data_IF_753725807128
#
_entry.id   IF_753725807128
#
_cell.length_a   1.000
_cell.length_b   1.000
_cell.length_c   1.000
_cell.angle_alpha   90.00
_cell.angle_beta   90.00
_cell.angle_gamma   90.00
#
_symmetry.space_group_name_H-M   'P 1'
#
loop_
_entity.id
_entity.type
_entity.pdbx_description
1 polymer ?
#
# COMPACT_ATOMS: atom_id res chain seq x y z
N UNK A 1 18.08 10.93 -19.24
CA UNK A 1 17.81 11.30 -20.29
C UNK A 1 17.19 11.86 -21.00
N UNK A 2 17.54 13.54 -21.48
CA UNK A 2 16.80 14.42 -22.35
C UNK A 2 15.65 13.42 -23.63
N UNK A 3 14.86 13.80 -23.94
CA UNK A 3 14.07 13.08 -25.07
C UNK A 3 14.51 14.02 -26.62
N UNK A 4 14.78 13.46 -27.44
CA UNK A 4 15.07 14.02 -28.98
C UNK A 4 14.42 13.55 -29.86
N UNK A 5 13.92 14.80 -30.41
CA UNK A 5 12.65 14.70 -31.25
C UNK A 5 13.20 13.99 -32.83
N UNK A 6 14.34 14.30 -32.90
CA UNK A 6 14.70 13.86 -34.26
C UNK A 6 14.11 13.84 -35.77
N UNK A 7 13.83 15.45 -35.49
CA UNK A 7 13.16 16.03 -36.83
C UNK A 7 11.38 15.63 -37.40
N UNK A 8 11.49 15.29 -36.23
CA UNK A 8 9.65 14.19 -37.15
C UNK A 8 9.00 15.13 -36.99
N UNK A 9 8.67 15.70 -38.74
CA UNK A 9 7.34 16.19 -39.18
C UNK A 9 6.06 15.99 -39.91
N UNK A 10 5.35 17.08 -39.69
CA UNK A 10 3.64 16.00 -40.52
C UNK A 10 3.69 16.78 -41.61
N UNK A 11 3.84 16.05 -42.95
CA UNK A 11 3.01 14.97 -43.11
C UNK A 11 3.64 13.49 -42.74
N UNK A 12 5.08 13.69 -42.89
CA UNK A 12 5.92 12.52 -43.36
C UNK A 12 6.03 11.65 -41.99
N UNK A 13 5.87 12.28 -41.06
CA UNK A 13 5.74 11.44 -39.91
C UNK A 13 4.07 11.50 -38.95
N UNK A 14 3.16 10.55 -39.44
CA UNK A 14 2.09 10.58 -38.99
C UNK A 14 1.37 9.29 -37.97
N UNK A 15 1.41 9.62 -36.53
CA UNK A 15 1.65 8.95 -35.06
C UNK A 15 0.24 7.84 -34.94
N UNK A 16 -0.60 8.28 -35.68
CA UNK A 16 -2.00 7.42 -37.08
C UNK A 16 -1.80 6.33 -37.32
N UNK A 17 -0.70 6.42 -37.65
CA UNK A 17 -0.25 4.81 -38.60
C UNK A 17 -0.27 4.17 -37.81
N UNK A 18 0.70 4.20 -36.53
CA UNK A 18 0.72 2.88 -35.69
C UNK A 18 -0.51 2.76 -34.87
N UNK A 19 -1.35 3.73 -34.81
CA UNK A 19 -2.83 3.74 -33.79
C UNK A 19 -3.67 3.01 -35.18
N UNK A 20 -3.49 2.82 -36.22
CA UNK A 20 -4.53 2.16 -37.35
C UNK A 20 -5.17 0.87 -36.78
N UNK A 21 -4.70 0.20 -36.70
CA UNK A 21 -4.76 -1.59 -36.64
C UNK A 21 -4.53 -2.00 -35.07
N UNK A 22 -5.41 -2.87 -34.68
CA UNK A 22 -4.91 -3.73 -32.94
C UNK A 22 -3.49 -4.31 -33.16
N UNK A 23 -3.14 -4.73 -34.40
CA UNK A 23 -1.83 -5.68 -34.45
C UNK A 23 -0.47 -4.76 -34.32
N UNK A 24 -0.82 -3.32 -34.85
CA UNK A 24 0.44 -2.26 -34.46
C UNK A 24 0.41 -1.60 -33.61
N UNK A 25 -0.86 -1.36 -32.66
CA UNK A 25 -1.35 -1.02 -31.48
C UNK A 25 -0.27 -2.10 -30.49
N UNK A 26 -0.67 -3.14 -30.19
CA UNK A 26 0.16 -4.05 -29.47
C UNK A 26 1.66 -4.41 -29.81
N UNK A 27 2.00 -3.94 -31.08
CA UNK A 27 3.43 -3.98 -31.31
C UNK A 27 4.54 -3.06 -31.03
N UNK A 28 4.11 -1.87 -30.35
CA UNK A 28 4.45 -0.57 -30.43
C UNK A 28 3.85 -0.17 -28.82
N UNK A 29 3.34 -0.78 -28.02
CA UNK A 29 2.80 -0.59 -26.86
C UNK A 29 3.83 -0.47 -25.95
N UNK A 30 3.77 0.41 -24.99
CA UNK A 30 5.09 0.71 -24.48
C UNK A 30 5.24 -0.06 -22.52
N UNK A 31 4.13 -0.72 -22.09
CA UNK A 31 3.53 -0.85 -21.29
C UNK A 31 2.36 -1.63 -21.22
N UNK A 32 2.27 -3.13 -19.92
CA UNK A 32 1.54 -3.91 -19.95
C UNK A 32 1.23 -4.23 -18.18
N UNK A 33 -0.19 -4.22 -18.19
CA UNK A 33 -0.30 -4.84 -16.24
C UNK A 33 -0.34 -6.47 -16.76
N UNK A 34 0.22 -6.62 -15.90
CA UNK A 34 -0.03 -8.42 -15.20
C UNK A 34 -0.56 -8.69 -14.15
N UNK A 35 -0.78 -9.77 -13.74
CA UNK A 35 -0.96 -10.33 -12.20
C UNK A 35 0.06 -10.09 -11.05
N UNK A 36 1.47 -10.15 -11.88
CA UNK A 36 2.34 -10.10 -11.21
C UNK A 36 2.62 -8.62 -10.40
N UNK A 37 1.86 -7.45 -10.72
CA UNK A 37 1.86 -6.23 -10.19
C UNK A 37 0.80 -6.01 -9.48
N UNK A 38 0.15 -7.15 -8.91
CA UNK A 38 -1.22 -6.57 -8.21
C UNK A 38 -0.65 -7.24 -6.67
N UNK A 39 -1.23 -5.85 -5.62
CA UNK A 39 -1.07 -6.55 -3.98
C UNK A 39 -2.07 -6.32 -3.77
N UNK A 40 -3.28 -7.15 -3.19
CA UNK A 40 -4.28 -6.86 -2.04
C UNK A 40 -4.38 -6.60 -0.64
N UNK A 41 -4.54 -5.48 -0.51
CA UNK A 41 -5.03 -4.82 0.72
C UNK A 41 -6.20 -5.59 1.35
N UNK A 42 -6.16 -6.31 2.51
CA UNK A 42 -7.15 -6.80 3.16
C UNK A 42 -7.41 -6.37 4.74
N UNK A 43 -8.66 -6.06 4.99
CA UNK A 43 -9.25 -5.92 6.15
C UNK A 43 -9.18 -6.86 7.19
N UNK A 44 -8.77 -7.28 8.51
CA UNK A 44 -8.97 -8.54 9.21
C UNK A 44 -9.19 -8.17 10.59
N UNK A 45 -10.72 -8.61 10.73
CA UNK A 45 -11.54 -8.84 12.05
C UNK A 45 -10.87 -10.08 13.04
N UNK A 46 -11.11 -9.51 14.04
CA UNK A 46 -11.35 -10.57 15.23
C UNK A 46 -12.12 -11.81 15.20
N UNK A 47 -11.85 -12.60 15.98
CA UNK A 47 -13.03 -13.59 16.22
C UNK A 47 -13.03 -14.69 15.10
N UNK A 48 -14.11 -15.30 14.74
CA UNK A 48 -14.62 -16.32 13.66
C UNK A 48 -15.83 -15.85 12.94
N UNK A 49 -15.39 -16.63 11.69
CA UNK A 49 -17.16 -15.84 10.73
C UNK A 49 -17.12 -14.81 10.89
N UNK A 50 -17.07 -13.64 10.63
CA UNK A 50 -17.09 -12.54 10.55
C UNK A 50 -17.05 -11.97 9.29
N UNK A 51 -17.40 -11.37 8.65
CA UNK A 51 -17.86 -10.37 7.47
C UNK A 51 -18.68 -8.86 7.60
N UNK A 52 -17.93 -8.31 7.12
CA UNK A 52 -18.60 -7.04 7.46
C UNK A 52 -18.26 -6.14 6.16
N UNK A 53 -19.57 -5.19 5.54
CA UNK A 53 -19.28 -4.25 4.69
C UNK A 53 -18.81 -3.35 5.23
N UNK A 54 -17.84 -2.34 4.39
CA UNK A 54 -17.32 -1.04 4.37
C UNK A 54 -18.44 -0.52 3.46
N UNK A 55 -19.19 0.50 3.84
CA UNK A 55 -20.00 1.21 2.94
C UNK A 55 -19.35 2.75 2.20
N UNK A 56 -18.27 3.17 2.69
CA UNK A 56 -17.80 4.16 1.96
C UNK A 56 -16.54 3.18 1.08
N UNK A 57 -16.75 1.56 1.06
CA UNK A 57 -15.86 1.12 -0.09
C UNK A 57 -16.43 -0.03 -0.48
N UNK A 58 -17.69 0.08 -1.66
CA UNK A 58 -18.54 -0.43 -2.09
C UNK A 58 -17.87 -1.83 -2.78
N UNK A 59 -17.83 -2.98 -2.30
CA UNK A 59 -17.34 -4.51 -2.78
C UNK A 59 -16.32 -4.85 -1.71
N UNK A 60 -15.82 -3.84 -0.83
CA UNK A 60 -14.97 -4.66 -0.34
C UNK A 60 -15.58 -4.36 1.52
N UNK A 61 -14.73 -5.95 2.13
CA UNK A 61 -15.62 -6.23 3.36
C UNK A 61 -13.73 -6.45 4.25
N UNK A 62 -14.55 -6.35 5.58
CA UNK A 62 -13.11 -6.84 6.94
C UNK A 62 -14.01 -8.01 6.78
N UNK A 63 -12.97 -9.12 6.99
CA UNK A 63 -13.14 -10.27 7.18
C UNK A 63 -11.88 -11.22 8.69
N UNK A 64 -13.07 -12.09 9.34
CA UNK A 64 -11.96 -12.65 10.37
C UNK A 64 -11.30 -13.32 9.54
N UNK A 65 -9.72 -13.95 10.29
CA UNK A 65 -8.78 -14.85 9.34
C UNK A 65 -9.36 -15.97 9.03
N UNK A 66 -10.16 -16.87 9.38
CA UNK A 66 -11.01 -18.20 9.19
C UNK A 66 -11.79 -17.81 7.40
N UNK A 67 -12.07 -16.67 7.34
CA UNK A 67 -13.06 -16.14 6.04
C UNK A 67 -11.94 -15.67 4.88
N UNK A 68 -10.93 -14.84 5.59
CA UNK A 68 -9.59 -14.22 4.69
C UNK A 68 -8.56 -15.61 3.94
N UNK A 69 -8.66 -16.84 4.99
CA UNK A 69 -7.91 -17.77 4.58
C UNK A 69 -9.15 -18.50 2.98
N UNK A 70 -10.21 -18.53 3.16
CA UNK A 70 -10.93 -18.71 2.12
C UNK A 70 -10.65 -17.84 0.70
N UNK A 71 -11.02 -16.79 1.10
CA UNK A 71 -10.81 -16.01 -0.09
C UNK A 71 -9.06 -16.06 -0.60
N UNK A 72 -8.11 -16.10 0.49
CA UNK A 72 -6.95 -16.35 -0.08
C UNK A 72 -6.81 -17.55 -1.34
N UNK A 73 -7.62 -18.72 -1.01
CA UNK A 73 -7.46 -19.75 -1.65
C UNK A 73 -7.63 -19.21 -3.38
N UNK A 74 -8.34 -18.37 -3.75
CA UNK A 74 -9.32 -17.76 -4.92
C UNK A 74 -8.02 -16.55 -4.86
N UNK A 75 -7.71 -16.02 -4.51
CA UNK A 75 -6.53 -15.38 -4.37
C UNK A 75 -5.47 -15.58 -5.60
N UNK A 76 -4.51 -16.32 -4.55
CA UNK A 76 -3.73 -17.50 -5.36
C UNK A 76 -4.24 -18.36 -6.55
N UNK A 77 -5.22 -19.07 -6.64
CA UNK A 77 -5.49 -19.31 -8.25
C UNK A 77 -5.30 -18.28 -9.24
N UNK A 78 -5.94 -17.13 -8.79
CA UNK A 78 -5.83 -16.09 -9.86
C UNK A 78 -4.49 -15.17 -9.61
N UNK A 79 -3.55 -15.74 -9.31
CA UNK A 79 -1.92 -15.72 -9.01
C UNK A 79 -1.38 -14.19 -8.94
N UNK A 80 -2.27 -13.68 -7.66
CA UNK A 80 -1.97 -12.54 -6.82
C UNK A 80 -0.51 -12.58 -5.64
N UNK A 81 0.43 -12.23 -6.24
CA UNK A 81 1.39 -12.05 -5.62
C UNK A 81 1.69 -12.00 -3.67
N UNK A 82 0.82 -10.96 -3.54
CA UNK A 82 0.67 -10.85 -2.11
C UNK A 82 -0.56 -9.85 -1.61
N UNK A 83 -0.79 -9.82 -0.44
CA UNK A 83 -2.00 -9.48 0.93
C UNK A 83 -1.08 -8.67 1.17
N UNK A 84 -1.50 -7.22 1.69
CA UNK A 84 -1.17 -6.13 2.70
C UNK A 84 -2.37 -6.40 3.83
N UNK A 85 -1.88 -6.82 4.93
CA UNK A 85 -2.86 -7.05 6.28
C UNK A 85 -2.84 -5.65 6.98
N UNK A 86 -4.20 -4.91 6.79
CA UNK A 86 -4.64 -4.15 8.30
C UNK A 86 -5.62 -4.45 9.06
N UNK A 87 -5.12 -5.18 10.21
CA UNK A 87 -5.88 -5.08 11.28
C UNK A 87 -7.15 -4.58 11.41
N UNK A 88 -8.39 -4.23 11.89
CA UNK A 88 -9.32 -3.58 13.04
C UNK A 88 -9.53 -4.10 14.19
N UNK A 89 -8.47 -3.02 14.58
CA UNK A 89 -8.50 -3.56 16.47
C UNK A 89 -9.60 -2.92 17.22
N UNK A 90 -10.30 -4.05 18.15
CA UNK A 90 -11.06 -3.55 18.92
C UNK A 90 -10.82 -2.77 19.67
N UNK A 91 -11.80 -1.95 19.89
CA UNK A 91 -11.78 -0.71 21.05
C UNK A 91 -11.28 -0.65 22.21
N UNK A 92 -11.56 -1.78 23.07
CA UNK A 92 -10.77 -1.92 23.85
C UNK A 92 -9.12 -2.26 23.81
N UNK A 93 -9.00 -2.49 22.88
CA UNK A 93 -7.46 -3.14 22.57
C UNK A 93 -6.78 -1.84 22.14
N UNK A 94 -7.41 -0.57 21.99
CA UNK A 94 -6.50 0.59 21.91
C UNK A 94 -6.37 1.14 23.09
N UNK A 95 -5.00 1.84 23.14
CA UNK A 95 -4.24 1.99 24.19
C UNK A 95 -3.30 3.66 24.13
N UNK A 96 -2.72 4.26 24.47
CA UNK A 96 -1.73 5.50 24.53
C UNK A 96 -0.53 4.98 24.09
N UNK A 97 -0.11 3.45 24.79
CA UNK A 97 1.27 3.43 24.47
C UNK A 97 1.25 2.62 22.78
N UNK A 98 -0.08 2.33 22.90
CA UNK A 98 0.29 1.24 21.09
C UNK A 98 0.51 -0.35 21.56
N UNK A 99 0.36 -0.92 23.00
CA UNK A 99 0.65 -1.75 22.84
C UNK A 99 0.65 -3.26 22.25
N UNK A 100 -0.96 -3.28 21.75
CA UNK A 100 -1.67 -4.08 20.60
C UNK A 100 -0.56 -4.08 19.48
N UNK A 101 0.21 -3.28 19.10
CA UNK A 101 0.44 -3.14 17.81
C UNK A 101 1.57 -4.42 17.84
N UNK A 102 2.57 -4.59 19.05
CA UNK A 102 3.65 -5.78 19.05
C UNK A 102 2.23 -7.11 19.83
N UNK A 103 1.72 -7.52 20.31
CA UNK A 103 1.33 -8.40 20.72
C UNK A 103 1.33 -9.70 19.77
N UNK A 104 1.93 -10.82 20.61
CA UNK A 104 1.90 -11.86 19.77
C UNK A 104 0.71 -12.34 19.44
N UNK A 105 -0.41 -12.43 19.66
CA UNK A 105 -1.15 -12.79 19.82
C UNK A 105 -2.80 -12.15 18.94
N UNK A 106 -1.73 -10.28 18.71
CA UNK A 106 -2.51 -9.37 17.97
C UNK A 106 -3.40 -10.60 16.55
N UNK A 107 -3.77 -9.52 15.79
CA UNK A 107 -4.95 -9.77 14.80
C UNK A 107 -3.88 -10.13 13.90
N UNK A 108 -2.79 -9.05 13.27
CA UNK A 108 -1.82 -8.87 12.26
C UNK A 108 -0.72 -10.38 12.46
N UNK A 109 -0.20 -10.72 13.64
CA UNK A 109 0.51 -11.61 13.81
C UNK A 109 -0.44 -12.86 13.36
N UNK A 110 -1.65 -13.21 14.22
CA UNK A 110 -2.19 -14.41 14.03
C UNK A 110 -2.41 -14.52 12.47
N UNK A 111 -2.91 -13.59 11.93
CA UNK A 111 -2.90 -13.69 10.44
C UNK A 111 -2.14 -14.11 9.34
N UNK A 112 -1.10 -13.84 9.32
CA UNK A 112 0.54 -13.84 9.45
C UNK A 112 0.28 -14.72 9.54
N UNK A 113 0.89 -16.13 10.97
CA UNK A 113 0.85 -17.43 10.92
C UNK A 113 -0.02 -18.10 10.57
N UNK A 114 -1.53 -18.01 10.11
CA UNK A 114 -2.34 -18.74 8.91
C UNK A 114 -2.50 -18.65 8.13
N UNK A 115 -2.08 -17.52 7.17
CA UNK A 115 -1.88 -17.20 5.78
C UNK A 115 -0.31 -18.06 5.27
N UNK A 116 1.10 -18.03 6.31
CA UNK A 116 2.02 -18.51 5.78
C UNK A 116 1.44 -20.25 6.12
N UNK A 117 1.49 -20.89 6.99
CA UNK A 117 1.17 -22.07 7.00
C UNK A 117 -0.01 -22.57 5.90
N UNK A 118 -0.91 -21.76 5.74
CA UNK A 118 -1.30 -22.50 4.54
C UNK A 118 -1.32 -22.04 3.18
N UNK A 119 -0.45 -20.98 2.80
CA UNK A 119 0.19 -20.54 1.77
C UNK A 119 1.49 -20.21 1.53
N UNK A 120 2.34 -20.66 1.66
CA UNK A 120 3.45 -20.81 1.71
C UNK A 120 4.17 -20.28 0.84
N UNK A 121 3.45 -19.81 -0.58
CA UNK A 121 3.77 -19.39 -1.71
C UNK A 121 3.59 -17.85 -1.31
N UNK A 122 2.60 -17.79 -1.10
CA UNK A 122 1.87 -16.00 -0.83
C UNK A 122 2.45 -15.33 -0.22
N UNK A 123 2.95 -13.67 -0.93
CA UNK A 123 3.44 -13.05 -0.18
C UNK A 123 3.22 -12.22 0.96
N UNK A 124 3.41 -12.14 2.10
CA UNK A 124 2.52 -11.37 3.54
C UNK A 124 3.69 -9.69 3.76
N UNK A 125 2.45 -8.66 3.50
CA UNK A 125 3.10 -7.61 3.41
C UNK A 125 2.33 -7.27 5.35
N UNK A 126 2.77 -6.94 6.11
CA UNK A 126 2.11 -6.66 7.26
C UNK A 126 2.51 -5.02 7.57
N UNK A 127 1.51 -4.11 7.78
CA UNK A 127 1.45 -2.82 8.55
C UNK A 127 2.14 -2.45 9.48
N UNK A 128 3.05 -1.28 9.40
CA UNK A 128 3.75 -1.25 10.78
C UNK A 128 3.61 0.38 10.85
N UNK A 129 2.70 0.26 11.89
CA UNK A 129 2.19 1.88 12.18
C UNK A 129 1.47 1.81 13.38
N UNK A 130 1.12 3.00 14.19
CA UNK A 130 0.42 2.90 15.67
C UNK A 130 -0.90 3.36 15.44
N UNK A 131 -1.36 3.76 14.51
CA UNK A 131 -2.66 4.06 14.08
C UNK A 131 -4.15 3.49 14.74
N UNK A 132 -3.57 2.43 13.86
CA UNK A 132 -5.19 1.20 14.34
C UNK A 132 -4.93 0.90 15.79
N UNK A 133 -4.17 0.97 16.57
CA UNK A 133 -3.69 0.58 18.13
C UNK A 133 -3.47 1.72 19.01
N UNK A 134 -3.56 3.10 18.76
CA UNK A 134 -3.44 3.96 19.88
C UNK A 134 -5.17 4.84 19.77
N UNK A 135 -5.74 5.00 20.69
CA UNK A 135 -6.82 5.41 21.33
C UNK A 135 -7.18 6.75 20.59
N UNK A 136 -5.98 7.51 19.76
CA UNK A 136 -6.30 8.92 19.48
C UNK A 136 -6.06 8.52 17.98
N UNK A 137 -5.07 7.46 17.63
CA UNK A 137 -5.55 7.42 16.21
C UNK A 137 -4.31 7.88 15.01
N UNK A 138 -3.46 8.62 15.73
CA UNK A 138 -2.03 8.86 14.84
C UNK A 138 -1.24 7.95 15.30
N UNK A 139 0.11 8.01 14.52
CA UNK A 139 0.93 6.79 13.52
C UNK A 139 2.12 6.64 14.67
N UNK A 140 1.95 7.47 15.93
CA UNK A 140 2.75 7.19 16.99
C UNK A 140 2.68 7.81 18.12
N UNK A 141 3.40 7.99 19.70
CA UNK A 141 2.94 8.32 20.90
C UNK A 141 2.95 9.75 21.21
N UNK A 142 2.33 10.37 21.75
CA UNK A 142 1.81 11.95 21.75
C UNK A 142 2.80 12.30 23.13
N UNK A 143 3.04 13.85 23.19
CA UNK A 143 3.69 13.94 24.21
C UNK A 143 2.51 14.59 25.27
N UNK A 144 2.81 15.59 25.64
CA UNK A 144 2.06 16.10 26.71
C UNK A 144 1.87 17.61 26.10
N UNK A 145 2.13 17.94 24.81
CA UNK A 145 1.59 19.23 23.89
C UNK A 145 0.35 18.76 22.99
N UNK A 146 0.66 17.00 22.61
CA UNK A 146 -0.12 16.50 21.59
C UNK A 146 0.45 16.29 20.23
N UNK A 147 1.96 16.05 20.68
CA UNK A 147 3.15 16.08 19.18
C UNK A 147 3.00 14.57 19.19
N UNK A 148 3.27 14.45 17.84
CA UNK A 148 3.88 12.95 17.78
C UNK A 148 5.39 12.62 17.86
N UNK A 149 5.89 12.32 18.92
CA UNK A 149 7.17 11.58 19.56
C UNK A 149 7.70 11.21 18.01
N UNK A 150 8.97 11.18 17.65
CA UNK A 150 9.48 10.71 16.72
C UNK A 150 10.22 9.90 17.23
N UNK A 151 11.48 9.46 17.97
CA UNK A 151 12.03 8.35 18.58
C UNK A 151 11.38 7.33 19.46
N UNK A 152 10.73 7.98 20.51
CA UNK A 152 9.58 6.94 20.94
C UNK A 152 8.77 6.48 20.21
N UNK A 153 8.51 7.13 19.01
CA UNK A 153 7.24 6.29 18.17
C UNK A 153 8.00 4.88 17.69
N UNK A 154 9.59 5.24 17.34
CA UNK A 154 10.45 4.19 16.49
C UNK A 154 10.63 2.90 17.54
N UNK A 155 10.97 3.42 18.94
CA UNK A 155 10.82 2.20 19.83
C UNK A 155 10.09 1.37 19.73
N UNK A 156 9.04 1.48 19.16
CA UNK A 156 7.27 0.82 19.84
C UNK A 156 7.50 0.10 18.18
N UNK A 157 7.39 0.85 17.44
CA UNK A 157 7.40 0.21 16.05
C UNK A 157 8.20 -0.99 15.57
N UNK A 158 9.59 -0.56 15.85
CA UNK A 158 10.72 -1.22 16.23
C UNK A 158 9.77 -2.63 16.53
N UNK A 159 9.52 -2.71 17.69
CA UNK A 159 9.15 -4.05 18.44
C UNK A 159 8.00 -4.63 17.86
N UNK A 160 7.18 -3.84 16.73
CA UNK A 160 6.03 -4.19 16.18
C UNK A 160 6.33 -5.00 14.87
N UNK A 161 7.25 -4.33 14.30
CA UNK A 161 8.04 -5.25 13.23
C UNK A 161 8.79 -6.48 13.36
N UNK A 162 9.39 -6.62 14.44
CA UNK A 162 9.66 -7.89 15.18
C UNK A 162 8.92 -8.46 15.55
N UNK A 163 8.05 -8.73 15.80
CA UNK A 163 6.64 -9.44 16.59
C UNK A 163 6.03 -9.68 14.93
N UNK A 164 6.14 -8.99 14.00
CA UNK A 164 5.58 -9.41 12.65
C UNK A 164 6.45 -10.10 11.72
N UNK A 165 8.04 -10.29 11.82
CA UNK A 165 8.76 -11.01 11.87
C UNK A 165 8.89 -12.59 12.27
N UNK A 166 8.94 -12.68 13.66
CA UNK A 166 8.43 -13.54 14.62
C UNK A 166 7.51 -14.64 14.16
N UNK A 167 6.43 -13.72 13.47
CA UNK A 167 4.48 -14.56 12.68
C UNK A 167 5.32 -15.07 11.51
N UNK A 168 6.17 -14.70 10.61
CA UNK A 168 6.66 -15.14 9.57
C UNK A 168 6.40 -14.55 8.45
N UNK A 169 6.00 -12.79 8.96
CA UNK A 169 5.86 -12.16 7.53
C UNK A 169 7.29 -11.93 6.38
N UNK A 170 7.00 -11.89 5.18
CA UNK A 170 7.87 -12.24 4.65
C UNK A 170 8.48 -10.54 4.22
N UNK A 171 7.57 -9.30 4.05
CA UNK A 171 7.75 -7.99 3.98
C UNK A 171 6.67 -7.25 5.42
N UNK A 172 7.67 -6.38 6.25
CA UNK A 172 7.44 -5.57 6.99
C UNK A 172 7.19 -4.36 6.24
N UNK A 173 6.42 -3.46 6.41
CA UNK A 173 5.51 -2.08 5.67
C UNK A 173 5.55 -0.75 6.76
N UNK A 174 6.53 -0.25 7.00
CA UNK A 174 7.04 0.95 7.98
C UNK A 174 5.80 2.16 7.49
N UNK A 175 4.56 2.20 7.88
CA UNK A 175 3.65 3.31 6.87
C UNK A 175 3.61 4.54 7.92
N UNK A 176 4.18 4.88 9.15
CA UNK A 176 4.27 6.01 10.19
C UNK A 176 4.93 7.23 9.90
N UNK A 177 5.89 7.32 8.88
CA UNK A 177 6.69 8.32 8.92
C UNK A 177 7.14 9.09 9.64
N UNK A 178 7.31 8.05 10.56
CA UNK A 178 8.63 8.44 11.37
C UNK A 178 10.03 8.97 10.69
N UNK A 179 10.73 9.94 10.97
CA UNK A 179 12.41 10.08 10.94
C UNK A 179 13.12 9.03 11.36
N UNK A 180 13.89 8.70 10.37
CA UNK A 180 15.17 7.27 10.71
C UNK A 180 14.40 5.32 10.57
N UNK A 181 13.28 5.59 10.89
CA UNK A 181 12.12 4.34 11.35
C UNK A 181 12.70 3.22 10.39
N UNK A 182 12.76 3.82 9.43
CA UNK A 182 13.65 2.15 8.47
C UNK A 182 15.41 1.56 8.64
N UNK A 183 15.47 2.70 9.23
CA UNK A 183 17.29 1.73 9.53
C UNK A 183 16.84 1.57 10.84
N UNK A 184 16.53 2.06 11.85
CA UNK A 184 16.56 1.40 13.41
C UNK A 184 15.50 0.15 13.24
N UNK A 185 14.47 -0.14 12.51
CA UNK A 185 13.82 -1.95 12.05
C UNK A 185 14.77 -2.33 11.43
N UNK A 186 15.50 -2.22 10.15
CA UNK A 186 16.28 -2.86 9.45
C UNK A 186 17.67 -3.55 10.58
N UNK A 187 18.19 -2.36 11.22
CA UNK A 187 19.35 -2.73 12.67
C UNK A 187 18.26 -3.94 13.45
N UNK A 188 17.57 -3.62 13.81
CA UNK A 188 16.85 -4.73 14.89
C UNK A 188 16.56 -5.66 14.21
N UNK A 189 15.91 -6.16 13.27
CA UNK A 189 15.52 -7.00 12.28
C UNK A 189 16.76 -8.02 11.67
N UNK A 190 17.98 -7.58 11.50
CA UNK A 190 19.34 -7.98 11.28
C UNK A 190 19.78 -8.41 12.52
N UNK A 191 20.02 -7.60 13.64
CA UNK A 191 20.44 -7.98 15.03
C UNK A 191 19.91 -9.43 15.58
N UNK A 192 18.56 -9.86 14.65
CA UNK A 192 17.64 -10.53 15.30
C UNK A 192 17.73 -12.46 14.76
N UNK A 193 18.31 -12.12 13.39
CA UNK A 193 18.51 -12.57 12.71
C UNK A 193 17.40 -13.17 11.56
N UNK A 194 16.62 -12.04 11.64
CA UNK A 194 15.41 -11.94 10.54
C UNK A 194 16.03 -10.95 8.80
N UNK A 195 17.38 -12.10 8.70
CA UNK A 195 18.00 -11.42 7.45
C UNK A 195 17.44 -11.00 6.41
N UNK A 196 16.50 -11.76 5.83
CA UNK A 196 15.87 -11.79 4.75
C UNK A 196 14.28 -11.30 4.77
N UNK A 197 13.97 -10.86 5.84
CA UNK A 197 12.69 -10.30 5.86
C UNK A 197 12.63 -9.18 5.22
N UNK A 198 11.57 -8.45 3.92
CA UNK A 198 11.86 -6.92 3.28
C UNK A 198 11.68 -6.12 3.69
N UNK A 199 11.87 -4.78 3.76
CA UNK A 199 11.37 -3.37 4.44
C UNK A 199 10.94 -2.99 2.81
N UNK A 200 9.25 -2.56 2.87
CA UNK A 200 8.44 -1.96 2.23
C UNK A 200 8.57 -0.66 2.72
N UNK A 201 9.53 0.43 2.55
CA UNK A 201 8.89 2.01 3.05
C UNK A 201 7.99 2.68 2.82
N UNK A 202 7.31 3.10 3.50
CA UNK A 202 6.57 4.24 2.65
C UNK A 202 7.10 5.47 2.70
N UNK A 203 7.77 6.04 2.05
CA UNK A 203 8.61 6.65 1.58
C UNK A 203 8.04 8.30 1.63
N UNK A 204 7.57 8.44 0.93
CA UNK A 204 6.62 9.60 0.13
C UNK A 204 5.05 9.07 0.19
N UNK A 205 5.00 9.32 1.83
CA UNK A 205 3.57 9.27 2.23
C UNK A 205 2.95 10.52 2.55
N UNK A 206 1.84 10.97 1.67
CA UNK A 206 1.37 12.43 1.86
C UNK A 206 0.31 12.71 2.71
N UNK A 207 -0.20 13.60 3.37
CA UNK A 207 -1.12 14.54 4.39
C UNK A 207 -2.29 14.17 3.40
N UNK A 208 -3.08 13.29 3.26
CA UNK A 208 -3.85 13.22 2.02
C UNK A 208 -5.00 13.27 2.63
N UNK A 209 -6.19 13.84 1.45
CA UNK A 209 -7.94 13.33 1.97
C UNK A 209 -8.43 12.46 1.60
N UNK A 210 -7.25 11.79 0.36
CA UNK A 210 -7.85 10.74 0.09
C UNK A 210 -7.79 8.94 1.13
N UNK A 211 -7.45 9.34 2.31
CA UNK A 211 -7.69 8.53 3.24
C UNK A 211 -9.05 8.06 4.06
N UNK A 212 -10.08 9.09 3.85
CA UNK A 212 -11.08 8.93 4.50
C UNK A 212 -11.75 7.15 4.59
N UNK A 213 -12.20 6.95 3.68
CA UNK A 213 -13.02 5.51 3.37
C UNK A 213 -11.67 4.21 4.21
N UNK A 214 -10.33 4.56 4.12
CA UNK A 214 -9.31 3.99 4.97
C UNK A 214 -9.73 3.79 6.41
N UNK A 215 -9.62 5.16 6.85
CA UNK A 215 -9.85 5.44 8.57
C UNK A 215 -11.22 4.97 8.84
N UNK A 216 -12.27 4.85 8.02
CA UNK A 216 -13.74 4.42 8.47
C UNK A 216 -14.03 2.82 8.27
N UNK A 217 -12.69 2.12 7.18
CA UNK A 217 -12.29 0.40 6.90
C UNK A 217 -11.59 -0.45 8.43
N UNK A 218 -10.44 0.74 9.09
CA UNK A 218 -10.13 0.60 10.22
C UNK A 218 -10.17 1.06 11.89
N UNK A 219 -11.89 1.93 11.40
CA UNK A 219 -12.41 2.38 12.77
C UNK A 219 -11.49 3.16 13.35
N UNK A 220 -10.36 3.81 12.51
CA UNK A 220 -9.65 4.91 13.51
C UNK A 220 -10.15 5.97 12.98
N UNK A 221 -11.22 6.36 12.04
CA UNK A 221 -12.10 8.03 11.82
C UNK A 221 -11.88 8.47 13.33
N UNK A 222 -12.96 7.79 14.04
CA UNK A 222 -13.46 8.14 15.22
C UNK A 222 -12.54 8.39 15.87
N UNK A 223 -11.28 7.75 15.98
CA UNK A 223 -10.06 7.96 16.92
C UNK A 223 -9.86 9.69 16.68
N UNK A 224 -9.32 9.53 15.53
CA UNK A 224 -8.45 10.69 15.17
C UNK A 224 -9.57 12.31 14.98
N UNK A 225 -10.43 12.18 14.26
CA UNK A 225 -11.57 13.01 14.86
C UNK A 225 -11.61 14.49 14.08
N UNK A 226 -10.80 15.47 14.37
CA UNK A 226 -10.63 16.68 13.33
C UNK A 226 -9.10 16.79 13.17
N UNK A 227 -8.30 15.55 14.04
CA UNK A 227 -6.58 15.56 14.09
C UNK A 227 -6.48 15.00 12.50
N UNK A 228 -5.11 15.78 12.07
CA UNK A 228 -4.38 15.96 11.13
C UNK A 228 -3.17 15.46 11.21
N UNK A 229 -2.36 14.68 10.35
CA UNK A 229 -1.06 14.22 10.34
C UNK A 229 -0.06 15.07 9.41
N UNK A 230 -0.17 16.68 9.50
CA UNK A 230 0.50 17.53 8.85
C UNK A 230 2.07 17.47 9.26
N UNK A 231 2.27 17.00 10.52
CA UNK A 231 3.33 17.16 11.47
C UNK A 231 4.45 15.94 10.96
N UNK A 232 4.08 14.99 10.14
CA UNK A 232 4.58 14.01 9.75
C UNK A 232 4.46 13.46 8.66
N UNK A 233 3.53 13.43 8.07
CA UNK A 233 2.95 13.55 6.66
C UNK A 233 3.20 14.34 5.54
N UNK A 234 3.97 13.78 4.41
CA UNK A 234 4.39 15.13 3.58
C UNK A 234 2.91 16.39 3.09
N UNK A 235 3.56 17.26 2.77
CA UNK A 235 2.64 18.19 2.23
C UNK A 235 2.63 18.07 0.81
N UNK A 236 0.81 17.78 0.16
CA UNK A 236 0.55 17.77 -1.01
C UNK A 236 1.16 18.26 -2.11
N UNK A 237 1.50 19.76 -1.39
CA UNK A 237 2.19 20.55 -2.55
C UNK A 237 4.02 20.16 -3.09
N UNK A 238 4.54 19.61 -2.33
CA UNK A 238 6.02 19.43 -2.37
C UNK A 238 5.96 17.95 -3.44
N UNK A 239 7.17 18.17 -4.26
CA UNK A 239 7.68 17.12 -4.74
C UNK A 239 8.99 16.65 -5.10
N UNK A 240 10.42 17.54 -4.35
CA UNK A 240 11.51 17.69 -4.39
C UNK A 240 11.85 17.49 -3.17
N UNK A 241 11.26 17.21 -2.09
CA UNK A 241 11.07 16.20 -0.51
C UNK A 241 11.16 15.05 -0.81
N UNK A 242 9.84 14.53 -1.15
CA UNK A 242 10.04 13.18 -1.67
C UNK A 242 11.04 12.40 -2.01
N UNK A 243 12.32 13.13 -3.28
CA UNK A 243 12.90 12.20 -3.31
C UNK A 243 13.93 12.16 -2.13
N UNK A 244 14.13 13.45 -1.05
CA UNK A 244 15.11 13.36 0.14
C UNK A 244 14.13 12.31 0.60
N UNK A 245 13.30 12.21 1.05
CA UNK A 245 12.89 11.02 1.57
C UNK A 245 12.83 9.08 1.42
N UNK A 246 12.65 9.25 0.09
CA UNK A 246 13.11 8.20 -0.85
C UNK A 246 14.66 7.79 -0.67
N UNK A 247 15.87 8.77 -0.83
CA UNK A 247 16.59 8.81 -0.78
C UNK A 247 17.07 7.90 0.84
N UNK A 248 16.71 8.74 1.45
CA UNK A 248 16.87 8.47 3.49
C UNK A 248 16.57 7.00 3.66
N UNK A 249 15.59 6.98 3.13
CA UNK A 249 15.06 4.83 3.32
C UNK A 249 15.58 4.29 2.39
N UNK A 250 16.42 4.49 1.21
CA UNK A 250 17.24 3.76 0.27
C UNK A 250 18.68 3.45 1.03
N UNK A 251 19.37 4.83 2.14
CA UNK A 251 20.29 4.65 2.65
C UNK A 251 19.73 3.83 3.98
N UNK A 252 18.86 3.82 4.38
CA UNK A 252 18.58 3.11 5.86
C UNK A 252 18.25 1.79 5.67
N UNK A 253 18.28 0.75 4.13
CA UNK A 253 18.01 -0.41 3.84
C UNK A 253 16.79 -0.72 3.73
N UNK A 254 16.29 0.02 2.76
CA UNK A 254 14.64 -0.27 2.28
C UNK A 254 14.88 -1.64 1.26
N UNK A 255 14.14 -2.37 1.05
CA UNK A 255 14.20 -3.58 -0.68
C UNK A 255 13.19 -2.63 -1.44
N UNK A 256 12.32 -1.80 -0.71
CA UNK A 256 11.46 -1.41 -1.57
C UNK A 256 10.83 0.16 -1.13
N UNK A 257 10.69 1.01 -1.67
CA UNK A 257 9.75 2.40 -1.89
C UNK A 257 8.61 2.20 -2.47
N UNK A 258 7.69 3.16 -1.67
CA UNK A 258 6.49 3.71 -2.01
C UNK A 258 6.36 4.57 -1.82
N UNK A 259 4.83 5.46 -2.86
CA UNK A 259 4.40 6.33 -2.68
C UNK A 259 2.93 6.22 -2.69
N UNK A 260 2.34 7.40 -1.89
CA UNK A 260 0.92 6.82 -1.07
C UNK A 260 0.53 8.56 -0.95
N UNK A 261 -0.46 8.10 -1.64
CA UNK A 261 -1.70 8.22 -2.60
C UNK A 261 -0.50 7.91 -4.00
N UNK A 262 -1.35 7.07 -4.60
CA UNK A 262 -1.28 7.10 -6.08
C UNK A 262 -1.45 8.08 -6.77
N UNK A 263 -2.47 7.86 -8.02
CA UNK A 263 -3.14 8.42 -9.02
C UNK A 263 -3.47 9.60 -8.65
N UNK A 264 -3.22 10.67 -8.11
CA UNK A 264 -3.20 11.82 -7.50
C UNK A 264 -1.49 12.63 -7.54
N UNK A 265 -0.55 11.38 -7.63
CA UNK A 265 1.02 11.56 -7.17
C UNK A 265 1.58 10.41 -8.24
N UNK A 266 1.16 10.57 -9.75
CA UNK A 266 2.20 9.47 -10.53
C UNK A 266 3.31 10.51 -10.73
N UNK A 267 2.81 11.92 -10.95
CA UNK A 267 4.21 12.85 -11.33
C UNK A 267 5.33 11.92 -9.90
N UNK A 268 5.27 11.99 -8.81
CA UNK A 268 6.61 11.51 -7.79
C UNK A 268 6.39 9.88 -8.11
N UNK A 269 5.55 9.65 -8.84
CA UNK A 269 6.31 7.91 -8.98
C UNK A 269 7.02 7.69 -10.31
N UNK A 270 6.86 8.99 -10.96
CA UNK A 270 8.08 8.67 -12.40
C UNK A 270 9.43 9.45 -11.29
N UNK A 271 9.44 10.34 -11.17
CA UNK A 271 10.78 11.08 -10.35
C UNK A 271 11.24 9.93 -9.63
N UNK A 272 10.58 9.46 -9.02
CA UNK A 272 11.02 8.26 -7.76
C UNK A 272 11.83 6.96 -8.85
N UNK A 273 11.01 6.37 -9.92
CA UNK A 273 11.72 5.58 -10.68
C UNK A 273 12.82 6.22 -11.29
N UNK A 274 12.72 7.24 -11.61
CA UNK A 274 14.15 7.96 -12.89
C UNK A 274 15.12 8.23 -12.39
N UNK A 275 15.04 8.77 -10.70
CA UNK A 275 16.27 9.10 -10.25
C UNK A 275 16.96 7.74 -9.60
N UNK A 276 16.06 7.18 -8.71
CA UNK A 276 16.76 6.07 -8.17
C UNK A 276 16.93 4.53 -8.37
N UNK A 277 16.02 4.27 -9.30
CA UNK A 277 15.92 3.26 -9.95
C UNK A 277 15.72 1.80 -9.42
N UNK A 278 15.31 2.32 -8.26
CA UNK A 278 14.90 0.86 -6.54
C UNK A 278 13.67 0.29 -7.49
N UNK A 279 13.35 -1.29 -6.73
CA UNK A 279 11.89 -1.47 -6.81
C UNK A 279 11.05 -0.15 -6.27
N UNK A 280 9.72 0.08 -7.01
CA UNK A 280 8.81 1.43 -6.88
C UNK A 280 7.66 1.03 -6.70
N UNK A 281 6.90 1.23 -5.65
CA UNK A 281 5.58 0.57 -5.47
C UNK A 281 4.83 1.89 -5.34
N UNK A 282 3.40 1.57 -5.15
CA UNK A 282 2.28 2.94 -5.23
C UNK A 282 1.31 2.09 -4.51
N UNK A 283 0.78 2.74 -3.70
CA UNK A 283 -0.87 2.38 -2.92
C UNK A 283 -2.15 3.25 -3.55
N UNK A 284 -2.93 2.68 -4.43
CA UNK A 284 -3.95 2.87 -5.15
C UNK A 284 -5.18 3.15 -3.77
N UNK A 285 -5.18 4.46 -3.18
CA UNK A 285 -5.84 4.11 -2.00
C UNK A 285 -7.29 4.25 -1.64
N UNK A 286 -8.01 3.91 -0.52
CA UNK A 286 -9.04 3.89 -0.68
C UNK A 286 -10.13 5.09 -1.11
N UNK A 287 -9.63 6.23 -1.28
CA UNK A 287 -10.58 7.24 -1.71
C UNK A 287 -10.20 7.18 -3.01
N UNK A 288 -9.30 6.73 -4.07
CA UNK A 288 -8.82 6.61 -5.26
C UNK A 288 -10.00 5.01 -5.58
N UNK A 289 -10.17 3.96 -5.14
CA UNK A 289 -11.08 3.01 -5.34
C UNK A 289 -12.69 3.54 -5.18
N UNK A 290 -12.66 4.16 -4.12
CA UNK A 290 -14.21 4.60 -3.32
C UNK A 290 -15.33 5.32 -4.90
N UNK A 291 -14.07 6.70 -5.53
CA UNK A 291 -14.03 7.62 -6.18
C UNK A 291 -14.96 6.76 -7.35
N UNK A 292 -14.26 5.68 -8.21
CA UNK A 292 -14.12 4.73 -8.97
C UNK A 292 -15.11 3.95 -9.02
N UNK A 293 -15.10 3.32 -7.94
CA UNK A 293 -16.50 2.52 -7.34
C UNK A 293 -17.86 3.59 -7.47
N UNK A 294 -17.96 4.65 -7.19
CA UNK A 294 -18.94 5.26 -6.83
C UNK A 294 -19.66 5.65 -8.41
N UNK A 295 -18.52 6.27 -9.62
CA UNK A 295 -18.59 6.41 -11.13
C UNK A 295 -19.09 5.30 -11.23
N UNK A 296 -18.74 4.27 -11.21
CA UNK A 296 -19.30 2.72 -12.24
C UNK A 296 -20.32 2.63 -11.75
N UNK A 297 -20.58 2.59 -10.75
CA UNK A 297 -22.03 2.05 -9.90
C UNK A 297 -23.53 2.87 -10.61
N UNK A 298 -23.10 4.57 -10.77
CA UNK A 298 -23.53 5.25 -11.59
C UNK A 298 -23.73 5.49 -12.55
N UNK A 299 -23.04 4.22 -13.40
CA UNK A 299 -23.11 4.59 -14.75
C UNK A 299 -22.43 5.59 -15.23
N UNK A 300 -21.81 6.67 -15.14
CA UNK A 300 -20.70 7.47 -15.53
C UNK A 300 -19.59 7.24 -16.05
N UNK A 301 -19.18 6.09 -15.28
CA UNK A 301 -17.79 5.70 -16.04
C UNK A 301 -17.80 4.13 -16.22
N UNK A 302 -16.97 3.46 -17.51
CA UNK A 302 -17.34 1.90 -17.51
C UNK A 302 -16.51 1.08 -16.67
N UNK A 303 -16.89 0.30 -16.14
CA UNK A 303 -15.80 -1.09 -15.73
C UNK A 303 -14.11 -0.41 -16.13
N UNK A 304 -13.85 -0.58 -17.56
CA UNK A 304 -12.88 -0.62 -18.01
C UNK A 304 -11.90 0.77 -17.69
N UNK A 305 -12.25 1.26 -16.64
CA UNK A 305 -11.58 2.81 -16.04
C UNK A 305 -10.84 1.76 -15.02
N UNK A 306 -11.12 0.56 -14.51
CA UNK A 306 -10.31 -0.14 -13.66
C UNK A 306 -8.61 -0.21 -13.93
N UNK A 307 -8.72 -1.41 -15.14
CA UNK A 307 -7.40 -1.13 -15.85
C UNK A 307 -6.69 -0.24 -16.39
N UNK A 308 -7.56 0.72 -17.04
CA UNK A 308 -6.74 2.02 -17.78
C UNK A 308 -5.92 3.15 -15.83
N UNK A 309 -6.80 2.94 -14.65
CA UNK A 309 -6.17 3.23 -13.57
C UNK A 309 -5.18 2.54 -13.67
N UNK A 310 -5.11 1.74 -13.39
CA UNK A 310 -3.74 0.55 -12.64
C UNK A 310 -2.67 0.63 -14.14
N UNK A 311 -2.98 0.37 -15.29
CA UNK A 311 -1.88 0.85 -16.37
C UNK A 311 -1.70 2.14 -15.78
N UNK A 312 -1.31 3.03 -15.87
CA UNK A 312 -1.34 4.42 -15.25
C UNK A 312 0.03 4.32 -14.01
N UNK A 313 0.03 3.90 -13.17
CA UNK A 313 0.80 3.43 -12.44
C UNK A 313 2.36 2.57 -13.52
N UNK A 314 1.64 1.47 -14.05
CA UNK A 314 2.87 1.04 -14.79
C UNK A 314 3.59 2.05 -15.33
N UNK A 315 3.21 2.49 -16.70
CA UNK A 315 3.35 3.44 -17.02
C UNK A 315 4.16 4.69 -16.67
N UNK A 316 3.57 5.54 -14.89
CA UNK A 316 4.73 6.04 -14.23
C UNK A 316 5.93 5.75 -13.71
N UNK A 317 6.02 3.85 -13.86
CA UNK A 317 7.06 3.39 -13.38
C UNK A 317 7.40 2.64 -12.09
N UNK A 318 5.59 2.11 -11.39
CA UNK A 318 5.48 1.14 -10.50
C UNK A 318 5.81 -0.14 -11.04
N UNK A 319 6.57 -1.06 -10.22
CA UNK A 319 6.63 -2.33 -10.26
C UNK A 319 5.35 -2.84 -9.58
N UNK A 320 5.10 -2.40 -8.36
CA UNK A 320 4.15 -3.29 -7.71
C UNK A 320 2.98 -2.14 -7.53
N UNK A 321 1.27 -2.51 -7.27
CA UNK A 321 0.42 -1.94 -7.02
C UNK A 321 -0.24 -2.35 -6.18
N UNK A 322 -0.55 -1.94 -4.67
CA UNK A 322 -1.91 -1.97 -3.66
C UNK A 322 -2.68 -0.84 -4.43
N UNK A 323 -3.47 -2.37 -4.40
CA UNK A 323 -4.77 -1.85 -5.06
C UNK A 323 -5.98 -2.64 -4.25
N UNK A 324 -7.21 -2.29 -3.69
CA UNK A 324 -8.61 -2.87 -4.02
C UNK A 324 -9.31 -3.32 -4.84
N UNK A 325 -8.91 -3.19 -6.27
CA UNK A 325 -9.03 -3.71 -7.71
C UNK A 325 -8.26 -5.02 -7.59
N UNK A 326 -7.12 -5.51 -6.98
CA UNK A 326 -6.39 -6.73 -7.21
C UNK A 326 -7.40 -7.66 -7.78
N UNK A 327 -8.38 -8.18 -6.87
CA UNK A 327 -8.90 -9.33 -7.53
C UNK A 327 -9.59 -9.51 -9.10
N UNK A 328 -10.37 -8.35 -8.90
CA UNK A 328 -11.34 -7.86 -10.11
C UNK A 328 -10.45 -7.65 -11.62
N UNK A 329 -9.17 -7.31 -11.24
CA UNK A 329 -8.09 -6.54 -12.38
C UNK A 329 -7.80 -8.07 -12.59
N UNK A 330 -7.13 -9.25 -11.65
CA UNK A 330 -7.12 -10.01 -11.91
C UNK A 330 -7.44 -11.38 -13.03
N UNK A 331 -9.29 -11.45 -12.25
CA UNK A 331 -10.08 -12.22 -13.22
C UNK A 331 -10.67 -11.24 -14.97
N UNK A 332 -9.95 -10.05 -15.32
CA UNK A 332 -10.33 -9.33 -16.31
C UNK A 332 -9.29 -9.98 -16.81
N UNK A 333 -7.84 -9.59 -16.44
CA UNK A 333 -6.48 -10.09 -16.77
C UNK A 333 -6.56 -11.39 -17.43
N UNK A 334 -7.47 -12.58 -16.74
CA UNK A 334 -7.17 -13.73 -17.03
C UNK A 334 -8.35 -13.98 -18.29
N UNK A 335 -9.35 -13.47 -17.88
CA UNK A 335 -10.38 -13.36 -19.38
C UNK A 335 -9.80 -12.88 -20.77
N UNK A 336 -9.17 -11.79 -20.58
CA UNK A 336 -8.29 -11.27 -21.47
C UNK A 336 -7.32 -11.39 -22.28
N UNK A 337 -6.76 -12.66 -21.31
CA UNK A 337 -5.35 -13.28 -21.76
C UNK A 337 -5.36 -14.38 -22.89
#
# INVERSE_FOLDING_TARGET
MSFIPADRAFPFTRLRRNRRDDFSRRLVRENVLTTNDLILPVFVLDGKNQREAVPSMPGVERMSIDLLLKEAEELVELGIPALALFPVTPLEKKSLDGAEAFNPDGIAQRATRALRERFPELGIITDVALDPFTSHGQDGILDEDGYVLNDVSVDVLVKQALSHAEAGAQVVAPSDMMDGRIGAIREALESTGHTNTRIMAYSAKYASAYYGPFRDAVGSAANLGKGNKATYQMDPANSDEALHEIYADLAEGADMIMVKPGMPYLDIVRRAKDEFRAPTFVYQVSGEYAMHMAAINNGWLSEAVILESLLAFKRAGADGILTYFAKRAAEQLKKGG
#
